data_IF_129937265065
#
_entry.id   IF_129937265065
#
_cell.length_a   1.000
_cell.length_b   1.000
_cell.length_c   1.000
_cell.angle_alpha   90.00
_cell.angle_beta   90.00
_cell.angle_gamma   90.00
#
_symmetry.space_group_name_H-M   'P 1'
#
loop_
_entity.id
_entity.type
_entity.pdbx_description
1 polymer ?
#
# COMPACT_ATOMS: atom_id res chain seq x y z
N UNK A 1 -58.00 -7.12 -2.99
CA UNK A 1 -57.10 -7.92 -2.44
C UNK A 1 -55.65 -7.75 -3.22
N UNK A 2 -56.00 -7.08 -4.57
CA UNK A 2 -54.69 -7.43 -5.27
C UNK A 2 -53.67 -6.10 -5.05
N UNK A 3 -53.79 -5.28 -4.00
CA UNK A 3 -52.59 -4.22 -3.58
C UNK A 3 -51.50 -4.46 -2.68
N UNK A 4 -52.51 -5.42 -1.99
CA UNK A 4 -51.23 -6.66 -1.39
C UNK A 4 -50.13 -6.96 -1.85
N UNK A 5 -50.98 -7.84 -2.54
CA UNK A 5 -49.92 -9.20 -3.82
C UNK A 5 -48.36 -8.06 -4.45
N UNK A 6 -49.45 -6.94 -4.85
CA UNK A 6 -48.30 -6.34 -6.00
C UNK A 6 -47.41 -5.65 -4.94
N UNK A 7 -47.61 -5.47 -3.93
CA UNK A 7 -46.47 -4.65 -2.60
C UNK A 7 -45.72 -5.99 -2.27
N UNK A 8 -45.89 -6.75 -1.79
CA UNK A 8 -45.13 -8.24 -1.55
C UNK A 8 -44.24 -8.75 -3.03
N UNK A 9 -44.93 -8.50 -3.82
CA UNK A 9 -43.75 -9.20 -5.08
C UNK A 9 -43.02 -8.25 -5.57
N UNK A 10 -43.15 -7.06 -4.87
CA UNK A 10 -42.35 -5.76 -5.33
C UNK A 10 -41.25 -5.77 -4.11
N UNK A 11 -41.51 -6.38 -2.76
CA UNK A 11 -40.24 -6.48 -2.14
C UNK A 11 -39.43 -7.61 -2.04
N UNK A 12 -40.10 -8.89 -2.71
CA UNK A 12 -38.98 -9.99 -3.10
C UNK A 12 -37.96 -8.81 -4.13
N UNK A 13 -38.55 -9.04 -5.36
CA UNK A 13 -37.55 -8.23 -6.30
C UNK A 13 -36.96 -7.26 -5.88
N UNK A 14 -36.98 -6.12 -5.09
CA UNK A 14 -36.23 -5.50 -4.54
C UNK A 14 -34.96 -6.19 -3.45
N UNK A 15 -35.89 -6.92 -3.00
CA UNK A 15 -35.10 -7.86 -1.97
C UNK A 15 -33.80 -8.80 -2.49
N UNK A 16 -34.05 -9.48 -3.35
CA UNK A 16 -33.30 -10.00 -4.85
C UNK A 16 -32.34 -9.11 -5.76
N UNK A 17 -33.04 -8.05 -6.40
CA UNK A 17 -31.91 -6.79 -6.53
C UNK A 17 -30.95 -6.35 -5.81
N UNK A 18 -31.32 -6.40 -4.08
CA UNK A 18 -30.41 -5.70 -3.46
C UNK A 18 -29.16 -6.70 -2.72
N UNK A 19 -29.69 -8.02 -2.62
CA UNK A 19 -28.85 -9.20 -2.54
C UNK A 19 -28.20 -9.70 -3.67
N UNK A 20 -28.13 -9.01 -5.24
CA UNK A 20 -27.21 -9.12 -6.14
C UNK A 20 -26.85 -8.01 -5.91
N UNK A 21 -26.79 -6.90 -5.77
CA UNK A 21 -26.16 -5.68 -5.65
C UNK A 21 -25.15 -6.04 -4.74
N UNK A 22 -25.29 -6.25 -3.63
CA UNK A 22 -24.35 -6.88 -2.05
C UNK A 22 -23.33 -7.25 -2.64
N UNK A 23 -23.52 -8.55 -3.61
CA UNK A 23 -22.77 -9.65 -3.79
C UNK A 23 -21.85 -9.09 -5.50
N UNK A 24 -22.47 -8.62 -6.07
CA UNK A 24 -21.28 -7.06 -7.03
C UNK A 24 -20.20 -6.07 -6.17
N UNK A 25 -20.80 -5.92 -5.74
CA UNK A 25 -20.06 -4.52 -4.34
C UNK A 25 -19.09 -5.92 -3.63
N UNK A 26 -19.18 -6.76 -3.24
CA UNK A 26 -18.27 -7.41 -2.09
C UNK A 26 -17.06 -8.60 -3.44
N UNK A 27 -17.42 -8.26 -4.55
CA UNK A 27 -16.45 -9.06 -5.60
C UNK A 27 -15.48 -8.46 -6.35
N UNK A 28 -15.16 -7.20 -5.90
CA UNK A 28 -14.16 -6.02 -6.30
C UNK A 28 -13.07 -6.27 -5.16
N UNK A 29 -12.27 -7.18 -4.92
CA UNK A 29 -10.54 -6.88 -3.84
C UNK A 29 -9.79 -7.50 -4.41
N UNK A 30 -9.09 -6.94 -5.17
CA UNK A 30 -7.98 -7.70 -5.85
C UNK A 30 -6.91 -7.61 -4.08
N UNK A 31 -6.22 -8.68 -3.78
CA UNK A 31 -5.24 -8.66 -2.13
C UNK A 31 -4.29 -7.87 -2.60
N UNK A 32 -4.57 -6.12 -1.81
CA UNK A 32 -3.65 -4.90 -1.85
C UNK A 32 -2.32 -5.57 -0.91
N UNK A 33 -1.09 -6.38 -1.46
CA UNK A 33 0.09 -6.63 -0.96
C UNK A 33 0.67 -5.59 -0.87
N UNK A 34 0.97 -4.66 -1.84
CA UNK A 34 1.52 -3.69 -2.53
C UNK A 34 1.71 -2.70 -1.13
N UNK A 35 0.33 -2.45 -0.33
CA UNK A 35 0.12 -1.46 0.60
C UNK A 35 1.17 -2.34 2.21
N UNK A 36 1.51 -3.08 2.06
CA UNK A 36 2.41 -3.93 3.18
C UNK A 36 3.79 -4.55 2.88
N UNK A 37 3.70 -4.46 1.98
CA UNK A 37 5.51 -4.53 1.12
C UNK A 37 5.96 -4.36 0.27
N UNK A 38 7.34 -3.89 0.59
CA UNK A 38 8.12 -3.26 -0.83
C UNK A 38 8.27 -4.10 -2.03
N UNK A 39 8.38 -3.24 -3.06
CA UNK A 39 7.87 -3.71 -4.20
C UNK A 39 9.71 -4.10 -4.70
N UNK A 40 9.99 -5.25 -5.01
CA UNK A 40 11.21 -5.71 -5.40
C UNK A 40 11.74 -6.02 -6.85
N UNK A 41 10.59 -6.69 -7.57
CA UNK A 41 10.68 -7.14 -8.83
C UNK A 41 9.28 -7.53 -10.02
N UNK A 42 9.78 -7.12 -10.72
CA UNK A 42 8.28 -7.24 -11.63
C UNK A 42 8.57 -8.10 -12.78
N UNK A 43 7.77 -8.63 -13.42
CA UNK A 43 8.04 -9.19 -15.31
C UNK A 43 6.39 -9.01 -15.27
N UNK A 44 6.52 -8.95 -17.06
CA UNK A 44 5.54 -9.07 -17.72
C UNK A 44 4.18 -7.74 -17.90
N UNK A 45 3.90 -7.47 -18.74
CA UNK A 45 2.85 -6.54 -19.26
C UNK A 45 1.50 -7.25 -19.41
N UNK A 46 0.69 -5.95 -19.19
CA UNK A 46 -0.54 -6.10 -20.06
C UNK A 46 -1.41 -7.46 -18.92
N UNK A 47 -1.77 -8.58 -19.49
CA UNK A 47 -2.64 -9.24 -18.53
C UNK A 47 -1.77 -10.48 -17.99
N UNK A 48 -0.30 -10.33 -18.26
CA UNK A 48 0.91 -11.44 -18.05
C UNK A 48 1.49 -11.15 -17.14
N UNK A 49 1.46 -10.37 -15.62
CA UNK A 49 1.93 -9.91 -15.27
C UNK A 49 2.70 -10.61 -13.61
N UNK A 50 3.65 -10.41 -13.15
CA UNK A 50 4.08 -10.89 -11.97
C UNK A 50 5.01 -10.23 -11.06
N UNK A 51 4.40 -9.60 -10.05
CA UNK A 51 4.80 -8.49 -8.67
C UNK A 51 5.77 -9.59 -7.93
N UNK A 52 6.45 -8.98 -7.70
CA UNK A 52 7.57 -9.56 -6.55
C UNK A 52 7.98 -8.73 -5.28
N UNK A 53 7.23 -9.17 -3.87
CA UNK A 53 7.47 -8.08 -3.04
C UNK A 53 8.54 -8.57 -1.85
N UNK A 54 8.94 -8.08 -1.15
CA UNK A 54 9.77 -8.78 0.03
C UNK A 54 9.01 -8.42 1.69
N UNK A 55 9.15 -9.59 2.38
CA UNK A 55 8.64 -9.44 3.59
C UNK A 55 10.11 -9.92 4.55
N UNK A 56 10.10 -9.04 4.82
CA UNK A 56 12.00 -8.59 5.75
C UNK A 56 11.51 -9.40 7.18
N UNK A 57 12.21 -10.31 7.56
CA UNK A 57 12.00 -10.89 8.69
C UNK A 57 11.09 -12.02 9.14
N UNK A 58 9.85 -12.17 8.27
CA UNK A 58 8.71 -12.77 8.30
C UNK A 58 8.99 -14.77 7.80
N UNK A 59 8.23 -15.34 7.92
CA UNK A 59 8.38 -16.90 7.74
C UNK A 59 7.10 -17.21 7.05
N UNK A 60 7.21 -17.65 5.83
CA UNK A 60 6.20 -18.60 4.65
C UNK A 60 5.08 -18.36 5.74
N UNK A 61 5.03 -19.60 6.43
CA UNK A 61 3.03 -19.62 6.79
C UNK A 61 2.80 -18.35 7.69
N UNK A 62 3.57 -17.49 8.44
CA UNK A 62 3.05 -16.25 8.88
C UNK A 62 2.62 -14.86 7.73
N UNK A 63 3.49 -14.74 6.56
CA UNK A 63 2.58 -13.84 5.51
C UNK A 63 1.66 -14.97 4.96
N UNK A 64 1.56 -15.88 4.59
CA UNK A 64 0.40 -16.61 3.90
C UNK A 64 -0.73 -16.94 4.92
N UNK A 65 -0.94 -16.84 6.41
CA UNK A 65 -2.04 -16.39 7.26
C UNK A 65 -2.12 -14.87 7.35
N UNK A 66 -1.26 -13.92 7.29
CA UNK A 66 -1.68 -12.38 6.88
C UNK A 66 -2.15 -12.20 5.92
N UNK A 67 -1.88 -12.73 4.56
CA UNK A 67 -2.34 -12.42 3.27
C UNK A 67 -3.86 -13.31 3.66
N UNK A 68 -4.32 -14.39 3.54
CA UNK A 68 -5.61 -15.21 4.22
C UNK A 68 -6.42 -14.20 5.10
N UNK A 69 -5.46 -13.94 6.39
CA UNK A 69 -6.63 -13.05 7.20
C UNK A 69 -7.27 -11.78 6.65
N UNK A 70 -6.36 -11.03 5.34
CA UNK A 70 -6.59 -9.54 4.65
C UNK A 70 -7.87 -10.11 3.93
N UNK A 71 -8.21 -11.12 2.76
CA UNK A 71 -8.71 -11.83 2.06
C UNK A 71 -8.94 -13.32 1.96
N UNK A 72 -9.37 -13.54 2.29
CA UNK A 72 -9.93 -15.26 2.57
C UNK A 72 -9.60 -16.17 0.65
N UNK A 73 -8.79 -16.63 0.52
CA UNK A 73 -8.21 -17.37 -0.85
C UNK A 73 -9.58 -17.99 -1.08
N UNK A 74 -9.60 -18.49 -2.29
CA UNK A 74 -10.52 -19.37 -2.71
C UNK A 74 -10.10 -21.19 -2.58
N UNK A 75 -8.27 -21.33 -2.28
CA UNK A 75 -8.05 -22.29 -2.19
C UNK A 75 -6.61 -21.82 -1.95
N UNK A 76 -6.04 -22.76 -0.66
CA UNK A 76 -4.77 -22.27 -0.01
C UNK A 76 -3.84 -23.95 -0.11
N UNK A 77 -2.59 -23.87 -0.37
CA UNK A 77 -1.71 -25.13 -0.09
C UNK A 77 -1.78 -25.30 0.98
N UNK A 78 -1.58 -26.73 1.64
CA UNK A 78 -1.05 -27.09 2.88
C UNK A 78 0.51 -26.32 3.55
N UNK A 79 0.06 -26.12 4.95
CA UNK A 79 1.46 -25.23 5.43
C UNK A 79 2.29 -25.98 5.29
N UNK A 80 3.69 -25.26 4.79
CA UNK A 80 5.16 -25.30 4.51
C UNK A 80 5.96 -24.10 4.54
N UNK A 81 7.07 -24.32 5.40
CA UNK A 81 8.44 -23.33 5.70
C UNK A 81 8.95 -22.84 3.80
N UNK A 82 9.00 -23.51 3.41
CA UNK A 82 9.54 -23.04 1.84
C UNK A 82 8.32 -22.44 1.16
N UNK A 83 7.66 -22.39 0.97
CA UNK A 83 6.41 -22.56 -0.09
C UNK A 83 4.80 -22.82 0.31
N UNK A 84 4.06 -21.49 0.08
CA UNK A 84 2.71 -21.74 -0.18
C UNK A 84 2.25 -20.81 -0.68
N UNK A 85 0.99 -21.29 -1.96
CA UNK A 85 0.02 -21.25 -2.68
C UNK A 85 -1.29 -20.62 -2.29
N UNK A 86 -1.81 -19.54 -2.81
CA UNK A 86 -3.04 -18.40 -2.08
C UNK A 86 -3.94 -18.66 -3.77
N UNK A 87 -4.72 -19.18 -3.58
CA UNK A 87 -5.41 -18.68 -4.64
C UNK A 87 -6.76 -17.88 -4.66
N UNK A 88 -6.89 -16.75 -5.69
CA UNK A 88 -7.72 -15.57 -5.73
C UNK A 88 -8.38 -16.12 -6.96
N UNK A 89 -9.60 -15.08 -6.92
CA UNK A 89 -10.10 -15.23 -8.47
C UNK A 89 -9.70 -14.64 -9.76
N UNK A 90 -8.68 -13.98 -9.72
CA UNK A 90 -7.79 -13.56 -10.06
C UNK A 90 -6.44 -13.78 -10.59
N UNK A 91 -5.48 -13.59 -9.49
CA UNK A 91 -4.50 -13.34 -8.95
C UNK A 91 -4.14 -15.32 -8.21
N UNK A 92 -2.50 -15.29 -8.69
CA UNK A 92 -2.22 -16.49 -7.62
C UNK A 92 -1.38 -15.49 -6.84
N UNK A 93 -1.16 -15.94 -5.44
CA UNK A 93 0.38 -15.32 -4.97
C UNK A 93 0.97 -16.98 -4.54
N UNK A 94 2.12 -16.89 -4.57
CA UNK A 94 3.28 -17.62 -4.70
C UNK A 94 3.98 -16.97 -3.41
N UNK A 95 3.64 -17.25 -2.04
CA UNK A 95 4.49 -17.16 -1.12
C UNK A 95 5.68 -18.33 -1.04
N UNK A 96 6.95 -17.72 -1.02
CA UNK A 96 8.54 -18.76 -0.79
C UNK A 96 9.51 -18.46 0.05
N UNK A 97 10.50 -18.74 0.66
CA UNK A 97 11.69 -18.41 0.98
C UNK A 97 12.71 -17.59 0.36
N UNK A 98 13.18 -16.85 0.65
CA UNK A 98 14.15 -16.29 0.10
C UNK A 98 16.07 -17.03 0.11
N UNK A 99 15.95 -17.69 -0.75
CA UNK A 99 17.40 -18.69 -0.72
C UNK A 99 18.59 -17.96 -0.31
N UNK A 100 18.63 -16.60 -1.01
CA UNK A 100 19.77 -15.61 -0.46
C UNK A 100 19.61 -14.90 0.69
N UNK A 101 18.80 -14.81 1.29
CA UNK A 101 18.38 -14.65 2.47
C UNK A 101 16.96 -15.67 3.22
N UNK A 102 17.64 -16.41 3.87
CA UNK A 102 16.74 -17.54 4.84
C UNK A 102 15.86 -16.86 5.65
N UNK A 103 16.03 -15.91 6.13
CA UNK A 103 15.18 -15.07 7.32
C UNK A 103 13.92 -14.08 6.54
N UNK A 104 13.98 -13.88 5.47
CA UNK A 104 12.92 -12.82 4.78
C UNK A 104 11.90 -14.16 3.49
N UNK A 105 10.93 -14.00 3.18
CA UNK A 105 10.12 -14.11 2.61
C UNK A 105 10.02 -13.45 1.30
N UNK A 106 9.51 -14.16 0.11
CA UNK A 106 9.22 -13.48 -1.29
C UNK A 106 8.26 -13.89 -0.88
N UNK A 107 6.97 -12.57 -1.65
CA UNK A 107 5.50 -12.76 -2.29
C UNK A 107 5.30 -12.35 -3.74
N UNK A 108 5.45 -13.56 -4.57
CA UNK A 108 4.97 -13.44 -5.76
C UNK A 108 3.94 -13.41 -6.21
N UNK A 109 3.35 -12.01 -6.82
CA UNK A 109 1.50 -12.03 -7.16
C UNK A 109 1.58 -12.36 -8.14
N UNK A 110 1.21 -13.20 -8.99
CA UNK A 110 1.06 -13.85 -10.35
C UNK A 110 -0.57 -13.66 -10.87
N UNK A 111 -0.57 -13.34 -11.78
CA UNK A 111 -1.95 -12.81 -12.86
C UNK A 111 -2.10 -14.91 -12.87
N UNK A 112 -3.25 -15.18 -13.35
CA UNK A 112 -3.43 -16.24 -13.93
C UNK A 112 -3.01 -16.57 -15.18
N UNK A 113 -2.85 -15.38 -16.27
CA UNK A 113 -2.38 -15.63 -17.32
C UNK A 113 -0.64 -16.32 -17.13
N UNK A 114 -0.36 -15.28 -16.12
CA UNK A 114 1.31 -15.73 -16.06
C UNK A 114 1.22 -16.76 -15.05
N UNK A 115 0.48 -17.41 -14.39
CA UNK A 115 1.00 -18.92 -14.30
C UNK A 115 0.50 -19.83 -14.97
N UNK A 116 -0.39 -19.40 -16.17
CA UNK A 116 -0.50 -20.54 -16.92
C UNK A 116 0.82 -20.96 -18.23
N UNK A 117 1.00 -19.68 -18.18
CA UNK A 117 2.32 -19.81 -18.74
C UNK A 117 3.69 -19.58 -18.63
N UNK A 118 4.16 -19.88 -17.86
CA UNK A 118 5.00 -19.55 -16.99
C UNK A 118 5.33 -21.15 -16.05
N UNK A 119 4.05 -21.15 -15.36
CA UNK A 119 4.49 -22.32 -13.91
C UNK A 119 4.05 -23.98 -15.10
N UNK A 120 4.53 -24.89 -14.74
CA UNK A 120 4.11 -26.13 -15.07
C UNK A 120 2.77 -26.87 -14.03
N UNK A 121 1.75 -27.50 -15.00
CA UNK A 121 0.91 -28.11 -14.35
C UNK A 121 1.52 -29.13 -13.31
N UNK A 122 2.26 -30.09 -13.20
CA UNK A 122 2.93 -31.00 -12.03
C UNK A 122 3.59 -30.70 -10.99
N UNK A 123 4.03 -29.04 -10.95
CA UNK A 123 4.82 -28.35 -9.65
C UNK A 123 3.65 -28.13 -9.33
N UNK A 124 2.62 -27.57 -9.86
CA UNK A 124 1.68 -26.88 -8.99
C UNK A 124 0.70 -27.77 -8.28
N UNK A 125 0.64 -29.14 -9.40
CA UNK A 125 0.08 -30.45 -8.33
C UNK A 125 0.19 -30.77 -6.97
N UNK A 126 1.31 -30.60 -6.50
CA UNK A 126 2.00 -30.60 -5.31
C UNK A 126 1.23 -29.71 -4.47
N UNK A 127 0.74 -28.71 -4.79
CA UNK A 127 0.39 -27.66 -3.82
C UNK A 127 -1.33 -27.12 -4.05
N UNK A 128 -1.93 -27.69 -5.20
CA UNK A 128 -2.79 -27.36 -5.41
C UNK A 128 -4.20 -28.32 -5.85
N UNK A 129 -5.20 -27.81 -6.07
CA UNK A 129 -6.23 -29.23 -6.49
C UNK A 129 -6.52 -29.25 -7.56
N UNK A 130 -6.59 -30.09 -8.12
CA UNK A 130 -6.75 -30.80 -9.54
C UNK A 130 -7.80 -29.80 -10.56
N UNK A 131 -8.81 -29.87 -9.74
CA UNK A 131 -9.38 -28.80 -10.57
C UNK A 131 -9.50 -27.42 -10.70
N UNK A 132 -8.55 -26.83 -9.76
CA UNK A 132 -8.27 -25.64 -10.32
C UNK A 132 -6.81 -25.78 -11.48
N UNK A 133 -5.86 -26.66 -10.88
CA UNK A 133 -5.17 -26.39 -11.86
C UNK A 133 -6.06 -27.34 -13.53
N UNK A 134 -7.00 -28.05 -13.76
CA UNK A 134 -7.52 -28.22 -14.78
C UNK A 134 -7.74 -27.04 -15.50
N UNK A 135 -8.93 -26.40 -14.34
CA UNK A 135 -9.69 -25.20 -15.09
C UNK A 135 -8.71 -24.25 -15.87
N UNK A 136 -7.22 -23.63 -14.92
CA UNK A 136 -6.24 -22.81 -15.78
C UNK A 136 -5.67 -23.38 -16.54
N UNK A 137 -5.57 -25.04 -16.79
CA UNK A 137 -5.20 -24.84 -18.12
C UNK A 137 -5.51 -26.06 -19.37
N UNK A 138 -7.03 -26.39 -19.01
CA UNK A 138 -7.45 -26.86 -20.18
C UNK A 138 -7.85 -26.31 -21.06
N UNK A 139 -7.72 -25.15 -21.45
CA UNK A 139 -7.71 -24.34 -23.35
C UNK A 139 -5.93 -24.36 -23.59
N UNK A 140 -5.36 -24.89 -22.70
CA UNK A 140 -3.60 -24.58 -23.25
C UNK A 140 -2.90 -25.68 -23.78
N UNK A 141 -1.87 -26.17 -24.67
CA UNK A 141 -1.04 -27.06 -25.05
C UNK A 141 -0.13 -27.38 -23.94
N UNK A 142 -0.24 -28.99 -23.92
CA UNK A 142 1.17 -29.63 -22.85
C UNK A 142 2.49 -28.77 -23.76
N UNK A 143 3.13 -28.38 -24.90
CA UNK A 143 3.52 -28.02 -25.47
C UNK A 143 3.83 -26.19 -25.19
N UNK A 144 2.81 -25.92 -24.48
CA UNK A 144 3.56 -24.41 -24.36
C UNK A 144 3.40 -24.30 -22.84
N UNK A 145 3.10 -24.81 -21.56
CA UNK A 145 3.45 -24.62 -20.01
C UNK A 145 5.40 -24.48 -20.44
N UNK A 146 5.46 -23.15 -19.48
CA UNK A 146 7.10 -23.47 -18.85
C UNK A 146 6.88 -24.42 -17.83
N UNK A 147 8.30 -24.36 -17.56
CA UNK A 147 9.21 -24.93 -16.37
C UNK A 147 9.16 -23.81 -15.05
N UNK A 148 8.62 -22.99 -15.04
CA UNK A 148 9.13 -22.18 -13.98
C UNK A 148 8.45 -22.35 -12.54
N UNK A 149 9.49 -22.20 -11.66
CA UNK A 149 8.85 -22.48 -9.92
C UNK A 149 8.93 -21.76 -9.02
N UNK A 150 8.30 -20.44 -9.72
CA UNK A 150 8.70 -19.41 -8.28
C UNK A 150 9.94 -18.49 -8.37
N UNK A 151 10.29 -17.46 -7.98
CA UNK A 151 11.05 -16.20 -7.49
C UNK A 151 12.23 -16.92 -7.89
N UNK A 152 12.74 -17.23 -6.44
CA UNK A 152 13.62 -18.01 -6.04
C UNK A 152 14.76 -19.30 -7.45
N UNK A 153 13.88 -19.84 -8.16
CA UNK A 153 13.96 -20.87 -9.20
C UNK A 153 14.85 -19.71 -10.56
N UNK A 154 14.41 -18.64 -10.69
CA UNK A 154 15.01 -17.86 -11.77
C UNK A 154 15.64 -17.77 -12.75
N UNK A 155 17.04 -18.52 -12.07
CA UNK A 155 18.39 -18.45 -12.55
C UNK A 155 17.99 -20.29 -12.94
N UNK A 156 17.85 -21.09 -12.47
CA UNK A 156 17.69 -22.41 -12.95
C UNK A 156 16.72 -22.52 -13.76
N UNK A 157 15.48 -22.03 -13.43
CA UNK A 157 14.01 -22.25 -14.06
C UNK A 157 13.69 -20.72 -14.59
N UNK A 158 14.19 -20.17 -15.46
CA UNK A 158 13.79 -18.84 -15.45
C UNK A 158 11.62 -19.20 -16.04
N UNK A 159 11.34 -17.82 -16.23
CA UNK A 159 9.94 -17.68 -17.00
C UNK A 159 10.24 -17.64 -18.32
N UNK A 160 9.07 -18.33 -19.08
CA UNK A 160 8.86 -18.64 -20.31
C UNK A 160 8.39 -17.12 -21.02
N UNK A 161 7.87 -16.49 -20.23
CA UNK A 161 7.17 -14.81 -21.00
C UNK A 161 8.02 -13.84 -19.93
N UNK A 162 8.61 -12.94 -20.31
CA UNK A 162 9.61 -11.90 -19.98
C UNK A 162 10.30 -12.27 -19.33
N UNK A 163 11.41 -11.12 -18.45
CA UNK A 163 12.35 -11.36 -17.75
C UNK A 163 11.90 -10.07 -16.02
N UNK A 164 12.11 -11.42 -15.29
CA UNK A 164 12.41 -9.74 -13.77
C UNK A 164 13.45 -8.58 -14.30
N UNK A 165 12.54 -7.47 -13.66
CA UNK A 165 13.64 -6.00 -13.83
C UNK A 165 13.74 -5.61 -12.37
N UNK A 166 14.17 -4.57 -12.27
CA UNK A 166 13.68 -3.54 -11.28
C UNK A 166 12.36 -2.78 -11.67
N UNK A 167 11.80 -2.26 -10.51
CA UNK A 167 10.20 -1.67 -10.58
C UNK A 167 10.67 -0.23 -11.69
N UNK A 168 9.88 0.24 -11.91
CA UNK A 168 10.29 1.42 -12.88
C UNK A 168 8.82 2.13 -11.93
N UNK A 169 8.84 3.93 -12.08
CA UNK A 169 8.18 4.80 -11.51
C UNK A 169 7.02 4.60 -11.67
N UNK A 170 7.00 4.16 -12.98
CA UNK A 170 5.27 4.05 -13.39
C UNK A 170 4.70 2.81 -12.83
N UNK A 171 5.41 1.61 -12.35
CA UNK A 171 5.03 0.22 -11.93
C UNK A 171 4.70 0.38 -10.06
N UNK A 172 5.86 1.60 -9.65
CA UNK A 172 5.42 2.17 -8.68
C UNK A 172 4.44 2.79 -8.44
N UNK A 173 3.74 3.56 -9.10
CA UNK A 173 2.76 4.39 -9.28
C UNK A 173 1.16 3.11 -9.24
N UNK A 174 1.33 2.61 -10.44
CA UNK A 174 0.01 1.31 -10.17
C UNK A 174 0.04 1.05 -9.06
N UNK A 175 1.19 0.85 -8.24
CA UNK A 175 0.89 0.41 -6.18
C UNK A 175 0.54 1.90 -5.41
N UNK A 176 -0.15 1.35 -5.22
CA UNK A 176 -0.59 2.50 -4.04
C UNK A 176 0.70 2.71 -3.12
N UNK A 177 0.52 4.67 -2.99
CA UNK A 177 1.56 4.99 -1.72
C UNK A 177 1.88 4.24 -0.58
N UNK A 178 3.34 3.32 -0.67
CA UNK A 178 3.73 2.83 0.31
C UNK A 178 4.20 4.07 1.76
N UNK A 179 3.63 4.39 2.86
CA UNK A 179 3.91 4.81 3.27
C UNK A 179 5.34 4.26 4.18
N UNK A 180 6.63 4.39 3.97
CA UNK A 180 8.06 3.67 4.40
C UNK A 180 8.18 3.05 5.59
N UNK A 181 6.99 3.85 6.91
CA UNK A 181 6.68 3.29 8.55
C UNK A 181 5.69 2.95 9.16
N UNK A 182 4.57 2.28 8.25
CA UNK A 182 3.39 2.30 8.89
C UNK A 182 2.99 3.54 10.18
N UNK A 183 3.43 4.55 9.58
CA UNK A 183 3.51 6.02 10.30
C UNK A 183 3.19 7.01 9.53
N UNK A 184 1.89 6.95 9.09
CA UNK A 184 1.23 8.19 8.27
C UNK A 184 1.31 9.47 8.55
N UNK A 185 2.21 10.50 9.07
CA UNK A 185 2.09 11.62 8.82
C UNK A 185 1.84 12.80 8.24
N UNK A 186 0.70 13.23 7.62
CA UNK A 186 0.93 14.49 6.52
C UNK A 186 1.24 15.26 6.94
N UNK A 187 2.65 15.51 6.61
CA UNK A 187 3.26 16.86 6.73
C UNK A 187 2.81 17.72 5.67
N UNK A 188 1.34 18.44 6.08
CA UNK A 188 1.06 20.00 5.35
C UNK A 188 2.73 20.36 4.92
N UNK A 189 2.76 20.58 3.87
CA UNK A 189 4.01 21.69 4.26
C UNK A 189 3.43 22.90 3.81
N UNK A 190 3.87 23.82 4.93
CA UNK A 190 2.71 25.08 5.28
C UNK A 190 2.97 25.33 6.63
N UNK A 191 3.86 26.24 6.91
CA UNK A 191 4.00 26.70 8.54
C UNK A 191 4.95 25.69 9.54
N UNK A 192 5.95 26.38 9.83
CA UNK A 192 7.08 25.77 10.64
C UNK A 192 6.25 25.26 12.35
N UNK A 193 6.99 24.15 13.10
CA UNK A 193 6.61 24.07 14.32
C UNK A 193 5.64 23.31 14.64
N UNK A 194 5.18 22.41 15.25
CA UNK A 194 5.38 21.88 16.15
C UNK A 194 4.57 20.14 16.13
N UNK A 195 5.08 19.40 17.07
CA UNK A 195 5.14 17.92 17.33
C UNK A 195 4.08 17.96 17.59
N UNK A 196 2.93 17.51 17.08
CA UNK A 196 1.75 16.79 17.87
C UNK A 196 0.85 16.01 16.51
N UNK A 197 0.83 14.54 16.53
CA UNK A 197 0.11 13.48 16.15
C UNK A 197 -1.03 14.52 15.88
N UNK A 198 -1.54 14.37 14.63
CA UNK A 198 -3.08 14.54 14.43
C UNK A 198 -4.03 13.65 14.00
N UNK A 199 -4.11 13.33 15.38
CA UNK A 199 -5.41 12.25 15.76
C UNK A 199 -5.93 11.75 16.82
N UNK A 200 -6.24 12.46 17.58
CA UNK A 200 -7.22 12.65 18.74
C UNK A 200 -7.71 13.49 19.75
N UNK A 201 -8.91 14.27 19.17
CA UNK A 201 -9.78 14.98 19.16
C UNK A 201 -11.01 15.20 18.85
N UNK A 202 -12.33 14.18 18.68
CA UNK A 202 -13.17 13.90 18.46
C UNK A 202 -13.98 15.30 18.83
N UNK A 203 -15.00 15.38 17.11
CA UNK A 203 -15.54 16.91 17.48
C UNK A 203 -17.10 17.26 18.52
N UNK A 204 -16.85 16.73 19.77
CA UNK A 204 -17.42 17.31 20.70
C UNK A 204 -16.94 16.91 22.64
N UNK A 205 -15.80 17.05 22.26
CA UNK A 205 -15.06 16.76 23.49
C UNK A 205 -15.12 17.84 24.64
N UNK A 206 -16.21 18.59 25.47
CA UNK A 206 -16.25 19.14 26.72
C UNK A 206 -15.80 18.41 27.49
N UNK A 207 -14.78 19.22 28.24
CA UNK A 207 -13.70 18.92 29.39
C UNK A 207 -14.71 19.20 30.30
N UNK A 208 -14.87 18.66 31.52
CA UNK A 208 -14.66 19.15 32.70
C UNK A 208 -14.06 19.94 33.02
N UNK A 209 -14.28 20.79 33.86
CA UNK A 209 -13.23 21.17 34.97
C UNK A 209 -13.20 20.59 36.39
N UNK A 210 -11.38 20.81 36.50
CA UNK A 210 -11.65 20.20 37.72
C UNK A 210 -10.31 21.37 38.39
N UNK A 211 -10.52 22.09 39.83
CA UNK A 211 -9.44 23.00 40.30
C UNK A 211 -8.38 22.21 40.92
N UNK A 212 -7.09 22.85 40.92
CA UNK A 212 -6.16 23.87 41.85
C UNK A 212 -4.44 23.69 41.50
N UNK A 213 -4.48 24.91 41.47
CA UNK A 213 -2.90 25.36 42.17
C UNK A 213 -1.64 24.22 41.01
N UNK A 214 -0.40 25.17 41.51
CA UNK A 214 0.48 26.40 41.04
C UNK A 214 1.32 26.05 39.88
N UNK A 215 1.86 26.94 39.44
CA UNK A 215 3.21 27.48 39.71
C UNK A 215 3.74 27.38 37.61
N UNK A 216 4.31 28.31 37.04
CA UNK A 216 4.13 28.19 35.77
C UNK A 216 4.09 29.60 35.02
N UNK A 217 4.42 30.84 35.59
CA UNK A 217 4.53 32.01 34.89
C UNK A 217 3.61 32.44 33.19
N UNK A 218 3.19 32.75 33.31
CA UNK A 218 2.35 33.48 32.12
C UNK A 218 2.73 35.00 31.44
N UNK A 219 3.87 34.75 30.52
CA UNK A 219 4.30 35.96 30.03
C UNK A 219 3.40 37.08 29.51
N UNK A 220 3.27 38.01 30.51
CA UNK A 220 2.34 39.23 30.05
C UNK A 220 2.96 40.68 29.05
N UNK A 221 2.75 40.22 27.81
CA UNK A 221 3.57 41.63 27.09
C UNK A 221 3.19 42.59 27.21
N UNK A 222 3.49 43.60 28.10
CA UNK A 222 3.40 45.25 27.77
C UNK A 222 4.13 45.46 26.77
N UNK A 223 3.07 46.35 26.31
CA UNK A 223 3.74 47.28 25.03
C UNK A 223 3.62 48.82 25.55
N UNK A 224 5.04 49.10 25.83
CA UNK A 224 5.52 50.57 26.32
C UNK A 224 5.66 51.21 25.73
N UNK A 225 4.51 52.33 25.45
CA UNK A 225 4.81 53.37 24.85
C UNK A 225 5.32 54.63 25.34
N UNK A 226 6.48 55.38 24.09
CA UNK A 226 7.20 56.65 24.40
C UNK A 226 8.55 56.50 24.82
N UNK A 227 9.61 56.21 23.96
CA UNK A 227 10.75 57.47 24.10
C UNK A 227 11.91 57.33 25.44
N UNK A 228 12.73 57.13 24.63
CA UNK A 228 14.44 57.64 25.14
C UNK A 228 15.67 57.03 25.71
N UNK A 229 16.37 56.75 24.93
CA UNK A 229 17.95 56.92 25.51
C UNK A 229 18.24 55.94 26.69
N UNK A 230 19.38 54.86 26.16
CA UNK A 230 20.38 54.77 27.28
C UNK A 230 20.46 52.95 27.67
N UNK A 231 21.73 52.40 26.95
CA UNK A 231 23.03 51.97 27.32
C UNK A 231 23.15 50.97 28.22
N UNK A 232 22.89 49.91 28.87
CA UNK A 232 23.96 48.98 28.97
C UNK A 232 23.48 47.84 29.44
N UNK A 233 23.64 46.18 29.29
CA UNK A 233 25.29 45.96 28.74
C UNK A 233 25.47 44.39 28.79
N UNK A 234 25.31 43.90 28.43
CA UNK A 234 25.99 42.25 28.41
C UNK A 234 25.64 41.43 26.99
N UNK A 235 26.84 40.84 26.51
CA UNK A 235 27.45 40.20 25.59
C UNK A 235 26.70 38.87 25.56
N UNK A 236 26.37 38.21 24.02
CA UNK A 236 26.19 37.18 23.92
C UNK A 236 25.75 36.91 22.58
N UNK A 237 26.45 37.09 21.46
CA UNK A 237 26.63 35.83 20.38
C UNK A 237 25.17 35.37 19.38
N UNK A 238 24.19 35.97 19.34
CA UNK A 238 23.09 36.10 19.01
C UNK A 238 22.49 36.81 18.56
N UNK A 239 22.94 37.93 17.63
CA UNK A 239 21.79 38.57 16.71
C UNK A 239 22.22 38.46 15.14
N UNK A 240 21.02 37.51 13.95
CA UNK A 240 21.11 37.95 13.24
C UNK A 240 21.09 38.92 12.05
N UNK A 241 22.15 39.88 11.31
CA UNK A 241 22.18 40.66 10.59
C UNK A 241 20.63 41.10 9.91
N UNK A 242 20.06 42.29 10.42
CA UNK A 242 18.88 42.84 9.61
C UNK A 242 19.46 43.27 8.16
N UNK A 243 19.61 42.22 7.28
CA UNK A 243 19.73 43.25 6.18
C UNK A 243 18.14 42.76 4.84
N UNK A 244 17.47 43.97 5.02
CA UNK A 244 16.42 44.06 4.11
C UNK A 244 16.56 43.98 2.47
N UNK A 245 16.23 43.11 1.51
CA UNK A 245 16.53 42.81 0.19
C UNK A 245 16.18 44.55 -0.18
N UNK A 246 17.29 45.08 -0.97
CA UNK A 246 16.99 45.61 -1.92
C UNK A 246 15.84 45.65 -3.26
N UNK A 247 15.20 46.12 -3.16
CA UNK A 247 14.50 46.33 -4.13
C UNK A 247 14.65 47.48 -4.83
N UNK A 248 15.04 47.08 -6.00
CA UNK A 248 15.72 48.63 -6.53
C UNK A 248 14.10 49.13 -7.17
N UNK A 249 13.47 50.29 -6.50
CA UNK A 249 12.14 50.79 -7.46
C UNK A 249 12.51 51.25 -8.42
N UNK A 250 12.05 50.70 -9.59
CA UNK A 250 11.68 51.30 -11.11
C UNK A 250 12.77 50.63 -11.88
N UNK A 251 12.82 48.91 -11.89
CA UNK A 251 13.34 48.21 -12.80
C UNK A 251 11.86 47.47 -13.97
N UNK A 252 11.61 47.49 -14.79
CA UNK A 252 10.87 46.64 -15.63
C UNK A 252 11.60 45.37 -16.18
N UNK A 253 12.27 44.45 -15.38
CA UNK A 253 12.49 43.25 -15.45
C UNK A 253 11.50 42.73 -16.67
N UNK A 254 11.38 42.13 -17.67
CA UNK A 254 10.36 40.88 -18.15
C UNK A 254 10.69 39.87 -18.44
N UNK A 255 9.92 38.75 -17.96
CA UNK A 255 9.76 37.84 -17.64
C UNK A 255 9.88 36.96 -19.48
N UNK A 256 10.84 36.32 -19.76
CA UNK A 256 11.21 35.48 -21.18
C UNK A 256 10.80 34.11 -20.63
N UNK A 257 9.25 33.45 -21.33
CA UNK A 257 8.84 31.88 -21.55
C UNK A 257 9.90 31.30 -22.07
N UNK A 258 10.95 30.25 -21.49
CA UNK A 258 11.66 29.61 -22.80
C UNK A 258 10.45 28.92 -23.78
N UNK A 259 10.68 28.46 -24.99
CA UNK A 259 10.18 27.52 -25.90
C UNK A 259 10.52 26.27 -25.91
#
# INVERSE_FOLDING_TARGET
MESRRRKWTSWIHLSVILALVVTLLSACGTVNVEESYPLESVNGSGSTTSYVYRAAGQTVPEVAAELAAKQKPQQQSPEDEERMFLVYSDQVIHVQKDESHPEDTLIEVDSKDYVRQNYSPSFLEGYLLASFIGSLFDSVPSRSYGDYRGYGSQTTKPPKTGTYRAPTASDTKAAPPMTVTRKGSIFKRGTSSDGGGAGSDGLFGKKPQDYSKSSGTSGRITRNKNGGSGSSGSSGWLNPRKSSPRTKFGGSGRISRRR
#
